data_IF_615994548207
#
_entry.id   IF_615994548207
#
_cell.length_a   1.000
_cell.length_b   1.000
_cell.length_c   1.000
_cell.angle_alpha   90.00
_cell.angle_beta   90.00
_cell.angle_gamma   90.00
#
_symmetry.space_group_name_H-M   'P 1'
#
loop_
_entity.id
_entity.type
_entity.pdbx_description
1 polymer ?
2 non-polymer ?
3 non-polymer ?
4 non-polymer ?
5 non-polymer ?
6 water ?
#
# COMPACT_ATOMS: atom_id res chain seq x y z
N UNK A 33 17.89 -33.77 14.92
CA UNK A 33 18.57 -32.75 15.78
C UNK A 33 18.46 -31.34 15.18
N UNK A 34 17.24 -30.85 15.07
CA UNK A 34 17.00 -29.48 14.59
C UNK A 34 17.21 -28.48 15.74
N UNK A 35 17.85 -27.37 15.43
CA UNK A 35 18.08 -26.31 16.41
C UNK A 35 16.78 -25.52 16.60
N UNK A 36 16.12 -25.73 17.73
CA UNK A 36 14.83 -25.09 18.03
C UNK A 36 14.95 -23.92 19.01
N UNK A 37 16.17 -23.45 19.25
CA UNK A 37 16.38 -22.27 20.09
C UNK A 37 15.81 -21.04 19.40
N UNK A 38 15.21 -20.14 20.18
CA UNK A 38 14.54 -18.96 19.65
C UNK A 38 15.56 -17.99 19.03
N UNK A 39 16.72 -17.87 19.67
CA UNK A 39 17.80 -17.01 19.19
C UNK A 39 18.40 -17.46 17.85
N UNK A 40 18.34 -18.77 17.57
CA UNK A 40 18.91 -19.33 16.34
C UNK A 40 18.00 -19.14 15.12
N UNK A 41 16.73 -18.81 15.34
CA UNK A 41 15.79 -18.62 14.23
C UNK A 41 16.12 -17.41 13.37
N UNK A 42 15.89 -17.53 12.06
CA UNK A 42 16.16 -16.46 11.11
C UNK A 42 14.88 -15.71 10.74
N UNK A 43 15.03 -14.42 10.45
CA UNK A 43 13.90 -13.55 10.14
C UNK A 43 14.11 -12.84 8.80
N UNK A 44 13.08 -12.11 8.36
CA UNK A 44 13.13 -11.41 7.07
C UNK A 44 14.24 -10.37 7.02
N UNK A 45 15.22 -10.62 6.15
CA UNK A 45 16.36 -9.71 6.00
C UNK A 45 15.93 -8.43 5.29
N UNK A 46 16.38 -7.28 5.80
CA UNK A 46 16.02 -5.97 5.25
C UNK A 46 14.50 -5.77 5.18
N UNK A 47 13.83 -6.01 6.30
CA UNK A 47 12.38 -5.91 6.36
C UNK A 47 11.90 -4.49 6.08
N UNK A 48 10.96 -4.36 5.15
CA UNK A 48 10.42 -3.07 4.72
C UNK A 48 9.04 -2.87 5.31
N UNK A 49 8.92 -1.91 6.21
CA UNK A 49 7.65 -1.62 6.89
C UNK A 49 6.60 -1.04 5.96
N UNK A 50 7.03 -0.16 5.05
CA UNK A 50 6.12 0.49 4.10
C UNK A 50 5.50 -0.48 3.11
N UNK A 51 6.29 -1.42 2.61
CA UNK A 51 5.81 -2.44 1.68
C UNK A 51 4.92 -3.49 2.35
N UNK A 52 5.11 -3.68 3.66
CA UNK A 52 4.30 -4.63 4.43
C UNK A 52 2.90 -4.07 4.77
N UNK A 53 2.72 -2.76 4.59
CA UNK A 53 1.45 -2.10 4.87
C UNK A 53 0.30 -2.63 3.99
N UNK A 54 -0.92 -2.38 4.44
CA UNK A 54 -2.12 -2.84 3.73
C UNK A 54 -2.78 -4.00 4.47
N UNK A 55 -3.72 -4.65 3.79
CA UNK A 55 -4.51 -5.72 4.40
C UNK A 55 -3.78 -7.05 4.34
N UNK A 56 -3.88 -7.82 5.43
CA UNK A 56 -3.33 -9.18 5.50
C UNK A 56 -4.38 -10.11 6.10
N UNK A 57 -4.71 -11.16 5.36
CA UNK A 57 -5.69 -12.15 5.81
C UNK A 57 -4.98 -13.38 6.36
N UNK A 58 -5.20 -13.68 7.65
CA UNK A 58 -4.63 -14.86 8.28
C UNK A 58 -5.41 -16.10 7.86
N UNK A 59 -4.74 -17.00 7.13
CA UNK A 59 -5.37 -18.23 6.63
C UNK A 59 -5.10 -19.44 7.53
N UNK A 60 -3.93 -19.46 8.18
CA UNK A 60 -3.59 -20.51 9.15
C UNK A 60 -2.97 -19.89 10.39
N UNK A 61 -3.02 -20.64 11.50
CA UNK A 61 -2.49 -20.15 12.78
C UNK A 61 -1.99 -21.28 13.67
N UNK A 62 -1.06 -20.94 14.56
CA UNK A 62 -0.63 -21.82 15.64
C UNK A 62 -0.94 -21.11 16.95
N UNK A 63 -1.64 -21.78 17.84
CA UNK A 63 -2.15 -21.16 19.06
C UNK A 63 -1.16 -21.23 20.22
N UNK A 64 -1.19 -20.25 21.13
CA UNK A 64 -0.50 -20.34 22.40
C UNK A 64 -1.44 -20.94 23.45
N UNK A 65 -0.97 -21.06 24.69
CA UNK A 65 -1.82 -21.54 25.78
C UNK A 65 -2.77 -20.42 26.24
N UNK A 66 -3.98 -20.80 26.62
CA UNK A 66 -4.99 -19.85 27.07
C UNK A 66 -5.87 -19.31 25.96
N UNK A 67 -6.56 -18.22 26.25
CA UNK A 67 -7.51 -17.62 25.30
C UNK A 67 -6.78 -16.94 24.14
N UNK A 68 -7.33 -17.11 22.93
CA UNK A 68 -6.70 -16.56 21.72
C UNK A 68 -7.75 -16.34 20.62
N UNK A 69 -7.40 -15.53 19.63
CA UNK A 69 -8.27 -15.28 18.47
C UNK A 69 -8.60 -16.59 17.77
N UNK A 70 -9.87 -16.75 17.36
CA UNK A 70 -10.36 -18.00 16.81
C UNK A 70 -10.27 -18.03 15.27
N UNK A 71 -10.97 -17.10 14.63
CA UNK A 71 -10.98 -17.03 13.15
C UNK A 71 -11.44 -15.64 12.67
N UNK A 72 -11.54 -15.47 11.35
CA UNK A 72 -11.84 -14.17 10.73
C UNK A 72 -10.81 -13.11 11.12
N UNK A 73 -9.55 -13.52 11.19
CA UNK A 73 -8.47 -12.68 11.66
C UNK A 73 -7.84 -11.89 10.51
N UNK A 74 -8.21 -10.61 10.41
CA UNK A 74 -7.66 -9.72 9.38
C UNK A 74 -6.82 -8.63 10.05
N UNK A 75 -5.63 -8.39 9.51
CA UNK A 75 -4.74 -7.36 10.01
C UNK A 75 -4.55 -6.26 8.97
N UNK A 76 -4.47 -5.02 9.42
CA UNK A 76 -4.27 -3.86 8.56
C UNK A 76 -3.07 -3.06 9.06
N UNK A 77 -1.94 -3.15 8.37
CA UNK A 77 -0.71 -2.47 8.77
C UNK A 77 -0.56 -1.11 8.12
N UNK A 78 0.09 -0.19 8.83
CA UNK A 78 0.31 1.18 8.34
C UNK A 78 1.62 1.75 8.89
N UNK A 79 2.15 2.76 8.20
CA UNK A 79 3.35 3.47 8.64
C UNK A 79 3.12 4.98 8.52
N UNK A 80 3.63 5.74 9.49
CA UNK A 80 3.44 7.19 9.53
C UNK A 80 4.68 7.95 9.03
N UNK A 81 4.63 9.28 9.09
CA UNK A 81 5.74 10.14 8.66
C UNK A 81 7.09 9.77 9.26
N UNK A 82 7.11 9.53 10.57
CA UNK A 82 8.33 9.22 11.29
C UNK A 82 8.92 7.86 10.92
N UNK A 83 8.07 6.95 10.42
CA UNK A 83 8.49 5.62 10.01
C UNK A 83 8.11 4.52 11.00
N UNK A 84 7.39 4.89 12.05
CA UNK A 84 6.93 3.92 13.04
C UNK A 84 5.74 3.14 12.49
N UNK A 85 5.82 1.81 12.57
CA UNK A 85 4.76 0.94 12.08
C UNK A 85 3.66 0.80 13.13
N UNK A 86 2.42 0.69 12.66
CA UNK A 86 1.26 0.42 13.50
C UNK A 86 0.29 -0.47 12.75
N UNK A 87 -0.69 -1.04 13.46
CA UNK A 87 -1.68 -1.89 12.82
C UNK A 87 -2.94 -2.06 13.66
N UNK A 88 -4.05 -2.34 12.97
CA UNK A 88 -5.30 -2.74 13.62
C UNK A 88 -5.55 -4.20 13.28
N UNK A 89 -6.27 -4.90 14.17
CA UNK A 89 -6.55 -6.32 13.99
C UNK A 89 -7.94 -6.69 14.49
N UNK A 90 -8.75 -7.26 13.60
CA UNK A 90 -10.07 -7.78 13.94
C UNK A 90 -10.02 -9.30 14.02
N UNK A 91 -11.01 -9.90 14.68
CA UNK A 91 -11.08 -11.36 14.80
C UNK A 91 -12.15 -11.83 15.77
N UNK A 92 -12.68 -13.02 15.52
CA UNK A 92 -13.67 -13.64 16.39
C UNK A 92 -13.00 -14.32 17.57
N UNK A 93 -13.60 -14.18 18.76
CA UNK A 93 -13.07 -14.79 19.98
C UNK A 93 -14.19 -15.56 20.69
N UNK A 94 -13.91 -16.83 21.01
CA UNK A 94 -14.82 -17.68 21.76
C UNK A 94 -14.48 -17.54 23.25
N UNK A 95 -15.22 -16.69 23.96
CA UNK A 95 -14.94 -16.42 25.37
C UNK A 95 -15.42 -17.55 26.27
N UNK A 96 -16.74 -17.74 26.34
CA UNK A 96 -17.31 -18.91 26.97
C UNK A 96 -17.93 -19.77 25.86
N UNK A 97 -18.56 -20.88 26.22
CA UNK A 97 -19.13 -21.78 25.23
C UNK A 97 -20.27 -21.16 24.41
N UNK A 98 -20.91 -20.12 24.95
CA UNK A 98 -22.10 -19.53 24.34
C UNK A 98 -21.99 -18.02 24.06
N UNK A 99 -20.76 -17.52 23.86
CA UNK A 99 -20.54 -16.10 23.60
C UNK A 99 -19.45 -15.86 22.55
N UNK A 100 -19.85 -15.35 21.38
CA UNK A 100 -18.91 -14.94 20.34
C UNK A 100 -18.69 -13.44 20.42
N UNK A 101 -17.45 -13.01 20.23
CA UNK A 101 -17.09 -11.59 20.29
C UNK A 101 -16.15 -11.25 19.14
N UNK A 102 -16.51 -10.24 18.36
CA UNK A 102 -15.63 -9.70 17.32
C UNK A 102 -14.69 -8.69 17.94
N UNK A 103 -13.51 -9.15 18.34
CA UNK A 103 -12.49 -8.28 18.92
C UNK A 103 -11.97 -7.30 17.88
N UNK A 104 -11.80 -6.05 18.29
CA UNK A 104 -11.28 -5.00 17.42
C UNK A 104 -10.16 -4.27 18.16
N UNK A 105 -8.92 -4.51 17.74
CA UNK A 105 -7.75 -4.04 18.48
C UNK A 105 -6.83 -3.16 17.64
N UNK A 106 -6.09 -2.30 18.32
CA UNK A 106 -5.11 -1.40 17.70
C UNK A 106 -3.76 -1.66 18.36
N UNK A 107 -2.68 -1.52 17.60
CA UNK A 107 -1.34 -1.75 18.13
C UNK A 107 -0.25 -0.89 17.50
N UNK A 108 0.79 -0.63 18.28
CA UNK A 108 1.98 0.09 17.81
C UNK A 108 3.18 -0.83 17.93
N UNK A 109 4.16 -0.64 17.05
CA UNK A 109 5.36 -1.49 17.01
C UNK A 109 6.62 -0.65 17.24
N UNK A 110 7.38 -1.02 18.27
CA UNK A 110 8.65 -0.38 18.58
C UNK A 110 9.79 -1.09 17.85
N UNK A 111 10.70 -0.31 17.27
CA UNK A 111 11.83 -0.86 16.53
C UNK A 111 12.87 -1.47 17.46
N UNK A 112 13.62 -2.43 16.94
CA UNK A 112 14.75 -3.04 17.65
C UNK A 112 15.98 -3.02 16.75
N UNK A 113 17.10 -3.53 17.25
CA UNK A 113 18.33 -3.63 16.45
C UNK A 113 18.14 -4.46 15.17
N UNK A 114 17.28 -5.47 15.24
CA UNK A 114 16.90 -6.25 14.07
C UNK A 114 15.68 -5.59 13.41
N UNK A 115 15.73 -5.38 12.08
CA UNK A 115 14.65 -4.69 11.38
C UNK A 115 13.34 -5.50 11.25
N UNK A 116 13.42 -6.82 11.41
CA UNK A 116 12.24 -7.69 11.31
C UNK A 116 11.60 -8.02 12.65
N UNK A 117 12.28 -7.66 13.75
CA UNK A 117 11.78 -7.94 15.10
C UNK A 117 11.26 -6.66 15.74
N UNK A 118 10.06 -6.72 16.32
CA UNK A 118 9.41 -5.57 16.94
C UNK A 118 8.82 -5.93 18.30
N UNK A 119 8.59 -4.91 19.12
CA UNK A 119 7.85 -5.04 20.37
C UNK A 119 6.46 -4.45 20.19
N UNK A 120 5.46 -5.33 20.07
CA UNK A 120 4.08 -4.89 19.82
C UNK A 120 3.37 -4.57 21.12
N UNK A 121 2.91 -3.33 21.26
CA UNK A 121 2.01 -2.93 22.34
C UNK A 121 0.61 -2.78 21.76
N UNK A 122 -0.36 -3.50 22.31
CA UNK A 122 -1.72 -3.52 21.76
C UNK A 122 -2.80 -3.27 22.81
N UNK A 123 -3.99 -2.91 22.32
CA UNK A 123 -5.16 -2.69 23.18
C UNK A 123 -6.45 -2.83 22.37
N UNK A 124 -7.57 -3.01 23.07
CA UNK A 124 -8.87 -3.19 22.42
C UNK A 124 -9.72 -1.93 22.46
N UNK A 125 -10.53 -1.73 21.41
CA UNK A 125 -11.45 -0.58 21.33
C UNK A 125 -12.93 -0.99 21.29
N UNK A 126 -13.21 -2.29 21.26
CA UNK A 126 -14.57 -2.80 21.15
C UNK A 126 -15.00 -3.59 22.38
N UNK A 127 -14.28 -4.68 22.66
CA UNK A 127 -14.61 -5.59 23.75
C UNK A 127 -13.50 -5.75 24.79
N UNK A 128 -12.28 -5.98 24.33
CA UNK A 128 -11.13 -6.19 25.23
C UNK A 128 -10.80 -4.91 25.99
N UNK A 129 -10.76 -5.01 27.31
CA UNK A 129 -10.62 -3.85 28.20
C UNK A 129 -9.16 -3.53 28.53
N UNK A 130 -8.34 -4.57 28.70
CA UNK A 130 -6.97 -4.40 29.16
C UNK A 130 -6.02 -4.13 27.98
N UNK A 131 -4.73 -4.00 28.28
CA UNK A 131 -3.68 -3.90 27.26
C UNK A 131 -2.61 -4.94 27.53
N UNK A 132 -1.83 -5.25 26.50
CA UNK A 132 -0.75 -6.24 26.61
C UNK A 132 0.38 -5.96 25.64
N UNK A 133 1.40 -6.83 25.67
CA UNK A 133 2.54 -6.68 24.77
C UNK A 133 3.22 -8.01 24.43
N UNK A 134 3.57 -8.17 23.16
CA UNK A 134 4.25 -9.37 22.67
C UNK A 134 5.35 -8.97 21.68
N UNK A 135 6.28 -9.89 21.46
CA UNK A 135 7.23 -9.75 20.36
C UNK A 135 6.50 -10.01 19.05
N UNK A 136 6.88 -9.28 18.01
CA UNK A 136 6.27 -9.44 16.69
C UNK A 136 7.36 -9.61 15.64
N UNK A 137 7.63 -10.86 15.28
CA UNK A 137 8.69 -11.20 14.33
C UNK A 137 8.07 -11.54 12.96
N UNK A 138 8.52 -10.83 11.93
CA UNK A 138 8.18 -11.20 10.56
C UNK A 138 9.26 -12.16 10.07
N UNK A 139 8.94 -13.45 10.06
CA UNK A 139 9.92 -14.49 9.75
C UNK A 139 10.31 -14.45 8.27
N UNK A 140 9.31 -14.37 7.40
CA UNK A 140 9.56 -14.24 5.96
C UNK A 140 8.33 -13.71 5.24
N UNK A 141 8.56 -13.02 4.12
CA UNK A 141 7.48 -12.45 3.32
C UNK A 141 7.99 -11.96 1.97
N UNK A 142 7.10 -11.93 0.99
CA UNK A 142 7.38 -11.31 -0.32
C UNK A 142 6.56 -10.03 -0.51
N UNK A 143 5.85 -9.61 0.53
CA UNK A 143 5.10 -8.34 0.57
C UNK A 143 3.79 -8.29 -0.22
N UNK A 144 3.64 -9.12 -1.25
CA UNK A 144 2.46 -9.03 -2.13
C UNK A 144 1.64 -10.33 -2.29
N UNK A 145 2.05 -11.42 -1.62
CA UNK A 145 1.26 -12.66 -1.63
C UNK A 145 1.13 -13.30 -0.25
N UNK A 146 2.26 -13.53 0.42
CA UNK A 146 2.27 -14.23 1.71
C UNK A 146 3.08 -13.50 2.77
N UNK A 147 2.96 -13.97 4.01
CA UNK A 147 3.79 -13.50 5.12
C UNK A 147 3.67 -14.48 6.30
N UNK A 148 4.81 -14.80 6.91
CA UNK A 148 4.85 -15.69 8.06
C UNK A 148 5.24 -14.89 9.31
N UNK A 149 4.33 -14.83 10.27
CA UNK A 149 4.54 -14.11 11.53
C UNK A 149 4.86 -15.11 12.64
N UNK A 150 5.67 -14.67 13.61
CA UNK A 150 6.03 -15.49 14.77
C UNK A 150 6.13 -14.65 16.03
N UNK A 151 5.84 -15.28 17.18
CA UNK A 151 5.90 -14.60 18.47
C UNK A 151 6.07 -15.60 19.60
N UNK A 152 7.22 -15.55 20.27
CA UNK A 152 7.46 -16.39 21.45
C UNK A 152 7.16 -15.59 22.72
N UNK A 153 6.21 -16.10 23.51
CA UNK A 153 5.80 -15.42 24.75
C UNK A 153 6.62 -15.87 25.96
N UNK A 154 7.03 -17.13 25.98
CA UNK A 154 7.74 -17.70 27.12
C UNK A 154 8.88 -18.61 26.65
N UNK A 155 10.04 -18.49 27.30
CA UNK A 155 11.25 -19.20 26.90
C UNK A 155 11.58 -20.32 27.90
N UNK A 156 11.95 -21.49 27.38
CA UNK A 156 12.45 -22.58 28.21
C UNK A 156 13.89 -22.29 28.67
N UNK A 157 14.37 -23.07 29.63
CA UNK A 157 15.74 -22.93 30.14
C UNK A 157 16.78 -23.29 29.07
N UNK A 158 16.46 -24.28 28.24
CA UNK A 158 17.37 -24.73 27.18
C UNK A 158 17.47 -23.78 25.98
N UNK A 159 16.53 -22.83 25.88
CA UNK A 159 16.52 -21.84 24.80
C UNK A 159 15.33 -21.93 23.87
N UNK A 160 14.66 -23.08 23.87
CA UNK A 160 13.47 -23.29 23.03
C UNK A 160 12.29 -22.49 23.59
N UNK A 161 11.26 -22.33 22.77
CA UNK A 161 10.07 -21.58 23.18
C UNK A 161 9.07 -22.49 23.90
N UNK A 162 8.63 -22.04 25.07
CA UNK A 162 7.66 -22.78 25.88
C UNK A 162 6.22 -22.46 25.45
N UNK A 163 5.99 -21.22 25.04
CA UNK A 163 4.67 -20.76 24.64
C UNK A 163 4.77 -19.79 23.47
N UNK A 164 4.26 -20.21 22.30
CA UNK A 164 4.36 -19.43 21.07
C UNK A 164 3.04 -19.36 20.32
N UNK A 165 2.94 -18.36 19.44
CA UNK A 165 1.87 -18.30 18.45
C UNK A 165 2.41 -17.76 17.13
N UNK A 166 1.80 -18.19 16.03
CA UNK A 166 2.25 -17.82 14.69
C UNK A 166 1.07 -17.71 13.73
N UNK A 167 1.20 -16.82 12.75
CA UNK A 167 0.16 -16.61 11.74
C UNK A 167 0.72 -16.75 10.33
N UNK A 168 -0.04 -17.40 9.46
CA UNK A 168 0.25 -17.43 8.02
C UNK A 168 -0.66 -16.41 7.35
N UNK A 169 -0.11 -15.23 7.08
CA UNK A 169 -0.88 -14.15 6.45
C UNK A 169 -0.87 -14.27 4.92
N UNK A 170 -1.87 -13.66 4.30
CA UNK A 170 -2.02 -13.68 2.85
C UNK A 170 -2.74 -12.42 2.36
N UNK A 171 -2.32 -11.90 1.22
CA UNK A 171 -2.99 -10.74 0.61
C UNK A 171 -4.33 -11.16 0.01
N UNK A 172 -4.35 -12.34 -0.62
CA UNK A 172 -5.57 -12.88 -1.21
C UNK A 172 -6.16 -13.93 -0.27
N UNK A 173 -7.40 -13.71 0.21
CA UNK A 173 -8.03 -14.71 1.09
C UNK A 173 -8.42 -16.01 0.36
N UNK A 174 -8.50 -15.98 -0.97
CA UNK A 174 -8.82 -17.18 -1.75
C UNK A 174 -7.71 -18.23 -1.74
N UNK A 175 -6.47 -17.82 -1.48
CA UNK A 175 -5.35 -18.76 -1.36
C UNK A 175 -3.99 -18.15 -1.65
N UNK A 176 -2.96 -19.00 -1.56
CA UNK A 176 -1.58 -18.60 -1.84
C UNK A 176 -1.10 -19.25 -3.13
N UNK A 177 -0.16 -18.59 -3.85
CA UNK A 177 0.45 -19.25 -5.02
C UNK A 177 1.33 -20.45 -4.63
N UNK A 178 1.63 -21.33 -5.61
CA UNK A 178 2.46 -22.52 -5.36
C UNK A 178 3.80 -22.24 -4.67
N UNK A 179 4.49 -21.18 -5.08
CA UNK A 179 5.79 -20.83 -4.51
C UNK A 179 5.66 -20.35 -3.06
N UNK A 180 4.60 -19.59 -2.78
CA UNK A 180 4.32 -19.13 -1.42
C UNK A 180 4.01 -20.29 -0.46
N UNK A 181 3.32 -21.31 -0.98
CA UNK A 181 3.00 -22.50 -0.19
C UNK A 181 4.26 -23.25 0.23
N UNK A 182 5.21 -23.35 -0.69
CA UNK A 182 6.46 -24.08 -0.44
C UNK A 182 7.32 -23.39 0.63
N UNK A 183 7.41 -22.07 0.56
CA UNK A 183 8.20 -21.29 1.52
C UNK A 183 7.57 -21.33 2.91
N UNK A 184 6.25 -21.17 2.98
CA UNK A 184 5.52 -21.21 4.24
C UNK A 184 5.74 -22.55 4.95
N UNK A 185 5.53 -23.64 4.23
CA UNK A 185 5.72 -24.99 4.77
C UNK A 185 7.15 -25.21 5.27
N UNK A 186 8.12 -24.65 4.56
CA UNK A 186 9.53 -24.75 4.94
C UNK A 186 9.82 -23.94 6.21
N UNK A 187 9.30 -22.72 6.27
CA UNK A 187 9.52 -21.84 7.43
C UNK A 187 8.81 -22.35 8.69
N UNK A 188 7.62 -22.90 8.52
CA UNK A 188 6.88 -23.52 9.63
C UNK A 188 7.66 -24.67 10.26
N UNK A 189 8.30 -25.47 9.41
CA UNK A 189 9.10 -26.60 9.86
C UNK A 189 10.42 -26.14 10.52
N UNK A 190 11.00 -25.06 9.98
CA UNK A 190 12.23 -24.49 10.55
C UNK A 190 12.01 -23.78 11.89
N UNK A 191 10.76 -23.39 12.17
CA UNK A 191 10.39 -22.83 13.47
C UNK A 191 10.03 -23.91 14.51
N UNK A 192 10.15 -25.18 14.12
CA UNK A 192 9.79 -26.32 14.98
C UNK A 192 8.31 -26.32 15.34
N UNK A 193 7.47 -26.00 14.36
CA UNK A 193 6.02 -26.00 14.52
C UNK A 193 5.35 -26.76 13.38
N UNK A 194 5.96 -27.88 12.97
CA UNK A 194 5.43 -28.70 11.88
C UNK A 194 4.19 -29.46 12.36
N UNK A 195 3.14 -29.43 11.54
CA UNK A 195 1.86 -30.10 11.82
C UNK A 195 1.13 -29.57 13.06
N UNK A 196 1.48 -28.36 13.51
CA UNK A 196 0.85 -27.75 14.68
C UNK A 196 -0.11 -26.61 14.30
N UNK A 197 -0.13 -26.24 13.02
CA UNK A 197 -1.00 -25.16 12.53
C UNK A 197 -2.39 -25.70 12.19
N UNK A 198 -3.40 -24.87 12.41
CA UNK A 198 -4.76 -25.17 11.99
C UNK A 198 -5.26 -24.05 11.07
N UNK A 199 -6.03 -24.42 10.05
CA UNK A 199 -6.60 -23.44 9.12
C UNK A 199 -7.73 -22.66 9.80
N UNK A 200 -8.00 -21.46 9.32
CA UNK A 200 -9.01 -20.59 9.91
C UNK A 200 -9.87 -19.90 8.85
N UNK A 201 -11.14 -19.72 9.17
CA UNK A 201 -12.16 -19.32 8.20
C UNK A 201 -12.28 -17.80 8.08
N UNK A 202 -12.66 -17.34 6.88
CA UNK A 202 -13.05 -15.95 6.65
C UNK A 202 -14.43 -15.94 5.99
N UNK A 203 -15.47 -15.91 6.82
CA UNK A 203 -16.85 -16.00 6.34
C UNK A 203 -17.67 -14.73 6.62
N UNK A 204 -16.99 -13.62 6.86
CA UNK A 204 -17.64 -12.33 7.09
C UNK A 204 -18.48 -12.27 8.36
N UNK A 205 -18.06 -13.00 9.39
CA UNK A 205 -18.75 -12.99 10.68
C UNK A 205 -18.62 -11.61 11.34
N UNK A 206 -17.44 -11.04 11.24
CA UNK A 206 -17.18 -9.67 11.70
C UNK A 206 -17.17 -8.72 10.51
N UNK A 207 -18.28 -8.73 9.75
CA UNK A 207 -18.43 -7.94 8.53
C UNK A 207 -17.37 -8.29 7.47
N UNK B 33 17.14 11.82 4.92
CA UNK B 33 16.40 11.22 6.07
C UNK B 33 15.06 10.63 5.63
N UNK B 34 14.35 11.36 4.77
CA UNK B 34 13.06 10.92 4.26
C UNK B 34 13.22 9.71 3.33
N UNK B 35 12.29 8.76 3.44
CA UNK B 35 12.29 7.57 2.59
C UNK B 35 11.63 7.92 1.25
N UNK B 36 12.44 7.93 0.19
CA UNK B 36 11.96 8.33 -1.14
C UNK B 36 11.82 7.16 -2.12
N UNK B 37 11.81 5.94 -1.62
CA UNK B 37 11.59 4.77 -2.47
C UNK B 37 10.16 4.76 -3.02
N UNK B 38 10.02 4.33 -4.26
CA UNK B 38 8.71 4.33 -4.94
C UNK B 38 7.74 3.35 -4.31
N UNK B 39 8.26 2.21 -3.85
CA UNK B 39 7.45 1.19 -3.18
C UNK B 39 6.91 1.64 -1.82
N UNK B 40 7.52 2.65 -1.22
CA UNK B 40 7.08 3.19 0.07
C UNK B 40 5.95 4.21 -0.03
N UNK B 41 5.82 4.88 -1.17
CA UNK B 41 4.84 5.96 -1.34
C UNK B 41 3.41 5.47 -1.15
N UNK B 42 2.63 6.22 -0.39
CA UNK B 42 1.22 5.89 -0.14
C UNK B 42 0.34 6.39 -1.28
N UNK B 43 -0.82 5.76 -1.45
CA UNK B 43 -1.78 6.14 -2.47
C UNK B 43 -3.19 6.20 -1.87
N UNK B 44 -4.15 6.70 -2.65
CA UNK B 44 -5.53 6.88 -2.20
C UNK B 44 -6.14 5.55 -1.75
N UNK B 45 -6.56 5.49 -0.50
CA UNK B 45 -7.19 4.29 0.06
C UNK B 45 -8.59 4.11 -0.52
N UNK B 46 -8.88 2.91 -1.02
CA UNK B 46 -10.19 2.58 -1.59
C UNK B 46 -10.60 3.57 -2.67
N UNK B 47 -9.78 3.69 -3.70
CA UNK B 47 -10.01 4.63 -4.79
C UNK B 47 -11.30 4.30 -5.55
N UNK B 48 -12.14 5.31 -5.73
CA UNK B 48 -13.43 5.15 -6.41
C UNK B 48 -13.34 5.76 -7.81
N UNK B 49 -13.60 4.93 -8.82
CA UNK B 49 -13.53 5.36 -10.22
C UNK B 49 -14.68 6.29 -10.59
N UNK B 50 -15.87 5.96 -10.11
CA UNK B 50 -17.08 6.73 -10.42
C UNK B 50 -17.03 8.16 -9.87
N UNK B 51 -16.52 8.31 -8.64
CA UNK B 51 -16.38 9.63 -8.02
C UNK B 51 -15.30 10.46 -8.68
N UNK B 52 -14.24 9.81 -9.18
CA UNK B 52 -13.13 10.50 -9.82
C UNK B 52 -13.42 10.93 -11.26
N UNK B 53 -14.47 10.39 -11.87
CA UNK B 53 -14.83 10.71 -13.25
C UNK B 53 -15.22 12.17 -13.42
N UNK B 54 -15.15 12.65 -14.67
CA UNK B 54 -15.45 14.03 -15.00
C UNK B 54 -14.21 14.80 -15.40
N UNK B 55 -14.32 16.13 -15.40
CA UNK B 55 -13.24 17.01 -15.85
C UNK B 55 -12.27 17.33 -14.72
N UNK B 56 -10.97 17.34 -15.06
CA UNK B 56 -9.92 17.74 -14.12
C UNK B 56 -8.96 18.72 -14.82
N UNK B 57 -8.67 19.83 -14.15
CA UNK B 57 -7.75 20.85 -14.68
C UNK B 57 -6.42 20.80 -13.95
N UNK B 58 -5.34 20.54 -14.68
CA UNK B 58 -4.00 20.51 -14.10
C UNK B 58 -3.50 21.93 -13.88
N UNK B 59 -3.26 22.29 -12.62
CA UNK B 59 -2.81 23.64 -12.26
C UNK B 59 -1.30 23.72 -12.01
N UNK B 60 -0.68 22.60 -11.67
CA UNK B 60 0.77 22.54 -11.50
C UNK B 60 1.30 21.18 -11.95
N UNK B 61 2.57 21.15 -12.33
CA UNK B 61 3.20 19.92 -12.82
C UNK B 61 4.68 19.82 -12.49
N UNK B 62 5.15 18.58 -12.35
CA UNK B 62 6.57 18.27 -12.26
C UNK B 62 6.93 17.49 -13.51
N UNK B 63 7.95 17.95 -14.23
CA UNK B 63 8.31 17.35 -15.52
C UNK B 63 9.20 16.13 -15.37
N UNK B 64 9.09 15.18 -16.32
CA UNK B 64 10.08 14.12 -16.48
C UNK B 64 11.18 14.57 -17.44
N UNK B 65 12.10 13.67 -17.77
CA UNK B 65 13.14 13.97 -18.76
C UNK B 65 12.55 13.96 -20.16
N UNK B 66 13.10 14.81 -21.03
CA UNK B 66 12.66 14.85 -22.43
C UNK B 66 11.38 15.66 -22.65
N UNK B 67 10.73 15.41 -23.77
CA UNK B 67 9.55 16.18 -24.18
C UNK B 67 8.33 15.84 -23.32
N UNK B 68 7.54 16.87 -22.99
CA UNK B 68 6.36 16.71 -22.15
C UNK B 68 5.37 17.84 -22.37
N UNK B 69 4.14 17.68 -21.87
CA UNK B 69 3.11 18.71 -21.98
C UNK B 69 3.54 20.00 -21.27
N UNK B 70 3.12 21.14 -21.82
CA UNK B 70 3.59 22.45 -21.36
C UNK B 70 2.54 23.19 -20.53
N UNK B 71 1.34 23.36 -21.07
CA UNK B 71 0.23 24.00 -20.35
C UNK B 71 -1.11 23.74 -21.03
N UNK B 72 -2.18 24.32 -20.47
CA UNK B 72 -3.56 24.08 -20.93
C UNK B 72 -3.92 22.59 -20.87
N UNK B 73 -3.45 21.93 -19.81
CA UNK B 73 -3.60 20.48 -19.67
C UNK B 73 -4.90 20.14 -18.94
N UNK B 74 -5.88 19.66 -19.71
CA UNK B 74 -7.18 19.26 -19.16
C UNK B 74 -7.38 17.76 -19.36
N UNK B 75 -7.93 17.10 -18.35
CA UNK B 75 -8.18 15.65 -18.40
C UNK B 75 -9.65 15.36 -18.15
N UNK B 76 -10.21 14.46 -18.94
CA UNK B 76 -11.63 14.07 -18.82
C UNK B 76 -11.69 12.56 -18.57
N UNK B 77 -11.92 12.17 -17.32
CA UNK B 77 -12.00 10.76 -16.94
C UNK B 77 -13.43 10.22 -17.08
N UNK B 78 -13.54 8.96 -17.45
CA UNK B 78 -14.82 8.29 -17.62
C UNK B 78 -14.74 6.83 -17.19
N UNK B 79 -15.89 6.23 -16.93
CA UNK B 79 -15.98 4.80 -16.57
C UNK B 79 -17.25 4.19 -17.15
N UNK B 80 -17.09 3.04 -17.80
CA UNK B 80 -18.23 2.34 -18.44
C UNK B 80 -18.96 1.46 -17.43
N UNK B 81 -20.03 0.80 -17.88
CA UNK B 81 -20.85 -0.06 -17.03
C UNK B 81 -20.08 -1.24 -16.43
N UNK B 82 -19.08 -1.74 -17.15
CA UNK B 82 -18.27 -2.88 -16.67
C UNK B 82 -17.27 -2.49 -15.58
N UNK B 83 -16.92 -1.21 -15.51
CA UNK B 83 -15.98 -0.70 -14.50
C UNK B 83 -14.62 -0.30 -15.05
N UNK B 84 -14.41 -0.48 -16.36
CA UNK B 84 -13.17 -0.08 -17.02
C UNK B 84 -13.06 1.44 -17.10
N UNK B 85 -12.04 2.00 -16.45
CA UNK B 85 -11.81 3.44 -16.47
C UNK B 85 -11.01 3.83 -17.71
N UNK B 86 -11.34 4.99 -18.26
CA UNK B 86 -10.62 5.56 -19.41
C UNK B 86 -10.62 7.07 -19.31
N UNK B 87 -9.82 7.73 -20.14
CA UNK B 87 -9.75 9.19 -20.15
C UNK B 87 -9.18 9.75 -21.44
N UNK B 88 -9.45 11.04 -21.65
CA UNK B 88 -8.83 11.80 -22.73
C UNK B 88 -8.03 12.95 -22.13
N UNK B 89 -6.94 13.32 -22.79
CA UNK B 89 -6.06 14.38 -22.30
C UNK B 89 -5.69 15.34 -23.43
N UNK B 90 -5.85 16.64 -23.17
CA UNK B 90 -5.57 17.68 -24.15
C UNK B 90 -4.66 18.73 -23.54
N UNK B 91 -3.65 19.17 -24.30
CA UNK B 91 -2.71 20.18 -23.82
C UNK B 91 -1.69 20.62 -24.84
N UNK B 92 -1.12 21.81 -24.62
CA UNK B 92 -0.09 22.36 -25.50
C UNK B 92 1.24 21.67 -25.25
N UNK B 93 2.03 21.51 -26.33
CA UNK B 93 3.36 20.92 -26.24
C UNK B 93 4.33 21.65 -27.17
N UNK B 94 5.47 22.05 -26.62
CA UNK B 94 6.50 22.78 -27.36
C UNK B 94 7.48 21.78 -27.97
N UNK B 95 7.32 21.50 -29.26
CA UNK B 95 8.15 20.50 -29.95
C UNK B 95 9.53 21.05 -30.27
N UNK B 96 9.55 22.24 -30.89
CA UNK B 96 10.79 22.99 -31.11
C UNK B 96 10.57 24.43 -30.66
N UNK B 97 11.61 25.25 -30.73
CA UNK B 97 11.53 26.64 -30.30
C UNK B 97 10.40 27.44 -30.95
N UNK B 98 10.09 27.13 -32.21
CA UNK B 98 9.09 27.88 -32.98
C UNK B 98 7.91 27.02 -33.46
N UNK B 99 7.52 26.02 -32.69
CA UNK B 99 6.44 25.11 -33.07
C UNK B 99 5.60 24.67 -31.88
N UNK B 100 4.34 25.13 -31.84
CA UNK B 100 3.36 24.70 -30.84
C UNK B 100 2.30 23.82 -31.49
N UNK B 101 1.76 22.87 -30.72
CA UNK B 101 0.67 22.02 -31.18
C UNK B 101 -0.16 21.53 -29.99
N UNK B 102 -1.46 21.42 -30.19
CA UNK B 102 -2.37 20.93 -29.17
C UNK B 102 -2.50 19.42 -29.27
N UNK B 103 -1.82 18.70 -28.38
CA UNK B 103 -1.88 17.25 -28.35
C UNK B 103 -3.25 16.79 -27.86
N UNK B 104 -3.90 15.95 -28.64
CA UNK B 104 -5.20 15.40 -28.30
C UNK B 104 -5.07 13.89 -28.18
N UNK B 105 -5.13 13.39 -26.94
CA UNK B 105 -4.80 11.99 -26.66
C UNK B 105 -5.91 11.25 -25.93
N UNK B 106 -5.92 9.94 -26.10
CA UNK B 106 -6.88 9.04 -25.45
C UNK B 106 -6.09 7.90 -24.80
N UNK B 107 -6.61 7.36 -23.71
CA UNK B 107 -5.95 6.24 -23.02
C UNK B 107 -6.88 5.39 -22.17
N UNK B 108 -6.46 4.15 -21.96
CA UNK B 108 -7.19 3.19 -21.13
C UNK B 108 -6.35 2.82 -19.91
N UNK B 109 -7.02 2.49 -18.81
CA UNK B 109 -6.35 2.15 -17.55
C UNK B 109 -6.62 0.71 -17.15
N UNK B 110 -5.57 -0.09 -17.03
CA UNK B 110 -5.70 -1.48 -16.58
C UNK B 110 -5.56 -1.54 -15.07
N UNK B 111 -6.40 -2.36 -14.44
CA UNK B 111 -6.44 -2.46 -12.98
C UNK B 111 -5.27 -3.28 -12.44
N UNK B 112 -4.87 -2.97 -11.20
CA UNK B 112 -3.87 -3.74 -10.48
C UNK B 112 -4.45 -4.16 -9.12
N UNK B 113 -3.66 -4.85 -8.31
CA UNK B 113 -4.10 -5.25 -6.98
C UNK B 113 -4.41 -4.04 -6.09
N UNK B 114 -3.62 -2.99 -6.26
CA UNK B 114 -3.89 -1.71 -5.59
C UNK B 114 -4.94 -0.94 -6.40
N UNK B 115 -6.04 -0.52 -5.74
CA UNK B 115 -7.11 0.17 -6.47
C UNK B 115 -6.77 1.59 -6.95
N UNK B 116 -5.73 2.19 -6.37
CA UNK B 116 -5.29 3.54 -6.77
C UNK B 116 -4.18 3.54 -7.83
N UNK B 117 -3.59 2.38 -8.09
CA UNK B 117 -2.50 2.25 -9.07
C UNK B 117 -3.01 1.59 -10.35
N UNK B 118 -2.69 2.20 -11.49
CA UNK B 118 -3.14 1.70 -12.79
C UNK B 118 -1.99 1.65 -13.80
N UNK B 119 -2.20 0.86 -14.85
CA UNK B 119 -1.29 0.83 -16.01
C UNK B 119 -1.95 1.59 -17.15
N UNK B 120 -1.56 2.85 -17.32
CA UNK B 120 -2.12 3.68 -18.38
C UNK B 120 -1.45 3.38 -19.71
N UNK B 121 -2.27 3.08 -20.72
CA UNK B 121 -1.82 2.91 -22.10
C UNK B 121 -2.50 3.98 -22.94
N UNK B 122 -1.71 4.81 -23.62
CA UNK B 122 -2.24 5.99 -24.31
C UNK B 122 -1.77 6.10 -25.76
N UNK B 123 -2.46 6.97 -26.50
CA UNK B 123 -2.11 7.27 -27.90
C UNK B 123 -2.71 8.61 -28.31
N UNK B 124 -2.22 9.16 -29.42
CA UNK B 124 -2.70 10.44 -29.93
C UNK B 124 -3.61 10.30 -31.14
N UNK B 125 -4.51 11.26 -31.31
CA UNK B 125 -5.41 11.28 -32.47
C UNK B 125 -5.32 12.57 -33.29
N UNK B 126 -4.35 13.43 -32.97
CA UNK B 126 -4.19 14.72 -33.65
C UNK B 126 -2.80 14.88 -34.25
N UNK B 127 -1.79 14.94 -33.39
CA UNK B 127 -0.42 15.19 -33.81
C UNK B 127 0.54 14.03 -33.47
N UNK B 128 0.42 13.50 -32.26
CA UNK B 128 1.28 12.41 -31.80
C UNK B 128 0.99 11.11 -32.57
N UNK B 129 2.05 10.47 -33.05
CA UNK B 129 1.92 9.32 -33.95
C UNK B 129 2.01 7.97 -33.23
N UNK B 130 2.96 7.82 -32.32
CA UNK B 130 3.21 6.55 -31.64
C UNK B 130 2.27 6.33 -30.45
N UNK B 131 2.37 5.14 -29.87
CA UNK B 131 1.67 4.80 -28.63
C UNK B 131 2.65 4.76 -27.47
N UNK B 132 2.13 4.73 -26.25
CA UNK B 132 2.98 4.70 -25.05
C UNK B 132 2.24 4.13 -23.85
N UNK B 133 2.99 3.91 -22.77
CA UNK B 133 2.42 3.39 -21.53
C UNK B 133 3.18 3.86 -20.29
N UNK B 134 2.43 4.26 -19.26
CA UNK B 134 2.98 4.73 -18.00
C UNK B 134 2.19 4.18 -16.82
N UNK B 135 2.82 4.15 -15.65
CA UNK B 135 2.09 3.91 -14.40
C UNK B 135 1.24 5.15 -14.11
N UNK B 136 0.05 4.95 -13.57
CA UNK B 136 -0.85 6.05 -13.23
C UNK B 136 -1.37 5.88 -11.81
N UNK B 137 -0.75 6.59 -10.88
CA UNK B 137 -1.07 6.49 -9.46
C UNK B 137 -1.85 7.72 -9.00
N UNK B 138 -3.03 7.51 -8.42
CA UNK B 138 -3.76 8.58 -7.75
C UNK B 138 -3.28 8.59 -6.30
N UNK B 139 -2.41 9.54 -5.98
CA UNK B 139 -1.75 9.60 -4.67
C UNK B 139 -2.75 10.00 -3.59
N UNK B 140 -3.53 11.03 -3.85
CA UNK B 140 -4.57 11.48 -2.92
C UNK B 140 -5.60 12.34 -3.64
N UNK B 141 -6.83 12.31 -3.16
CA UNK B 141 -7.92 13.08 -3.76
C UNK B 141 -9.14 13.09 -2.84
N UNK B 142 -9.94 14.16 -2.94
CA UNK B 142 -11.25 14.22 -2.28
C UNK B 142 -12.39 14.23 -3.30
N UNK B 143 -12.05 14.00 -4.57
CA UNK B 143 -13.02 13.90 -5.68
C UNK B 143 -13.73 15.21 -6.06
N UNK B 144 -13.96 16.10 -5.09
CA UNK B 144 -14.76 17.30 -5.30
C UNK B 144 -13.96 18.58 -5.58
N UNK B 145 -12.68 18.61 -5.19
CA UNK B 145 -11.86 19.81 -5.36
C UNK B 145 -10.49 19.54 -5.96
N UNK B 146 -9.70 18.69 -5.31
CA UNK B 146 -8.31 18.45 -5.73
C UNK B 146 -8.03 16.99 -6.08
N UNK B 147 -6.85 16.77 -6.66
CA UNK B 147 -6.36 15.41 -6.93
C UNK B 147 -4.87 15.48 -7.26
N UNK B 148 -4.08 14.60 -6.62
CA UNK B 148 -2.64 14.52 -6.85
C UNK B 148 -2.30 13.24 -7.60
N UNK B 149 -1.74 13.39 -8.80
CA UNK B 149 -1.34 12.26 -9.64
C UNK B 149 0.17 12.10 -9.61
N UNK B 150 0.64 10.86 -9.74
CA UNK B 150 2.07 10.54 -9.75
C UNK B 150 2.37 9.41 -10.73
N UNK B 151 3.58 9.42 -11.28
CA UNK B 151 4.03 8.38 -12.21
C UNK B 151 5.55 8.32 -12.28
N UNK B 152 6.12 7.18 -11.91
CA UNK B 152 7.56 6.95 -12.02
C UNK B 152 7.84 6.10 -13.26
N UNK B 153 8.67 6.63 -14.15
CA UNK B 153 9.01 5.95 -15.41
C UNK B 153 10.26 5.08 -15.31
N UNK B 154 11.10 5.33 -14.31
CA UNK B 154 12.38 4.63 -14.18
C UNK B 154 12.89 4.67 -12.73
N UNK B 155 13.25 3.51 -12.20
CA UNK B 155 13.75 3.40 -10.83
C UNK B 155 15.28 3.42 -10.79
N UNK B 156 15.83 4.07 -9.76
CA UNK B 156 17.24 3.93 -9.42
C UNK B 156 17.46 2.57 -8.77
N UNK B 157 18.73 2.18 -8.61
CA UNK B 157 19.07 0.90 -7.99
C UNK B 157 18.67 0.85 -6.51
N UNK B 158 18.73 2.00 -5.84
CA UNK B 158 18.37 2.09 -4.42
C UNK B 158 16.86 2.07 -4.14
N UNK B 159 16.06 2.24 -5.19
CA UNK B 159 14.59 2.19 -5.07
C UNK B 159 13.90 3.52 -5.33
N UNK B 160 14.67 4.61 -5.29
CA UNK B 160 14.13 5.95 -5.57
C UNK B 160 13.85 6.09 -7.06
N UNK B 161 13.02 7.07 -7.41
CA UNK B 161 12.64 7.29 -8.81
C UNK B 161 13.69 8.14 -9.52
N UNK B 162 14.15 7.64 -10.67
CA UNK B 162 15.13 8.35 -11.50
C UNK B 162 14.45 9.31 -12.49
N UNK B 163 13.21 8.99 -12.88
CA UNK B 163 12.47 9.80 -13.84
C UNK B 163 10.97 9.77 -13.53
N UNK B 164 10.45 10.90 -13.05
CA UNK B 164 9.05 10.98 -12.62
C UNK B 164 8.33 12.19 -13.21
N UNK B 165 7.00 12.11 -13.22
CA UNK B 165 6.15 13.28 -13.47
C UNK B 165 4.91 13.20 -12.59
N UNK B 166 4.36 14.37 -12.26
CA UNK B 166 3.23 14.47 -11.33
C UNK B 166 2.38 15.69 -11.65
N UNK B 167 1.06 15.52 -11.61
CA UNK B 167 0.11 16.60 -11.86
C UNK B 167 -0.69 16.93 -10.61
N UNK B 168 -0.88 18.22 -10.36
CA UNK B 168 -1.81 18.70 -9.35
C UNK B 168 -3.11 19.08 -10.05
N UNK B 169 -4.10 18.20 -9.98
CA UNK B 169 -5.38 18.41 -10.66
C UNK B 169 -6.36 19.18 -9.77
N UNK B 170 -7.33 19.84 -10.41
CA UNK B 170 -8.36 20.59 -9.72
C UNK B 170 -9.65 20.60 -10.53
N UNK B 171 -10.79 20.52 -9.83
CA UNK B 171 -12.10 20.61 -10.50
C UNK B 171 -12.36 22.02 -10.99
N UNK B 172 -11.94 23.01 -10.23
CA UNK B 172 -12.09 24.42 -10.59
C UNK B 172 -10.72 25.00 -10.97
N UNK B 173 -10.60 25.53 -12.21
CA UNK B 173 -9.31 26.08 -12.64
C UNK B 173 -8.93 27.41 -11.97
N UNK B 174 -9.89 28.07 -11.32
CA UNK B 174 -9.63 29.34 -10.64
C UNK B 174 -8.80 29.21 -9.36
N UNK B 175 -8.83 28.03 -8.73
CA UNK B 175 -8.02 27.78 -7.54
C UNK B 175 -8.49 26.62 -6.68
N UNK B 176 -7.69 26.31 -5.66
CA UNK B 176 -8.02 25.27 -4.69
C UNK B 176 -8.39 25.90 -3.35
N UNK B 177 -9.29 25.26 -2.57
CA UNK B 177 -9.59 25.76 -1.23
C UNK B 177 -8.41 25.59 -0.25
N UNK B 178 -8.45 26.29 0.90
CA UNK B 178 -7.38 26.24 1.91
C UNK B 178 -6.97 24.83 2.33
N UNK B 179 -7.95 23.95 2.55
CA UNK B 179 -7.67 22.58 2.99
C UNK B 179 -6.99 21.76 1.89
N UNK B 180 -7.42 21.97 0.64
CA UNK B 180 -6.81 21.31 -0.51
C UNK B 180 -5.35 21.75 -0.72
N UNK B 181 -5.07 23.02 -0.44
CA UNK B 181 -3.70 23.55 -0.54
C UNK B 181 -2.78 22.87 0.47
N UNK B 182 -3.28 22.64 1.69
CA UNK B 182 -2.50 22.02 2.75
C UNK B 182 -2.17 20.56 2.43
N UNK B 183 -3.14 19.82 1.92
CA UNK B 183 -2.96 18.40 1.60
C UNK B 183 -1.99 18.24 0.41
N UNK B 184 -2.20 19.02 -0.64
CA UNK B 184 -1.34 18.98 -1.83
C UNK B 184 0.12 19.26 -1.44
N UNK B 185 0.35 20.31 -0.67
CA UNK B 185 1.68 20.67 -0.19
C UNK B 185 2.35 19.51 0.56
N UNK B 186 1.59 18.85 1.43
CA UNK B 186 2.10 17.74 2.22
C UNK B 186 2.43 16.52 1.36
N UNK B 187 1.56 16.22 0.40
CA UNK B 187 1.76 15.06 -0.49
C UNK B 187 2.93 15.27 -1.44
N UNK B 188 3.10 16.50 -1.93
CA UNK B 188 4.23 16.85 -2.79
C UNK B 188 5.57 16.66 -2.07
N UNK B 189 5.61 16.99 -0.78
CA UNK B 189 6.80 16.79 0.04
C UNK B 189 7.04 15.31 0.34
N UNK B 190 5.95 14.58 0.59
CA UNK B 190 6.03 13.14 0.86
C UNK B 190 6.47 12.32 -0.36
N UNK B 191 6.25 12.86 -1.55
CA UNK B 191 6.74 12.24 -2.79
C UNK B 191 8.18 12.64 -3.12
N UNK B 192 8.81 13.43 -2.26
CA UNK B 192 10.17 13.94 -2.46
C UNK B 192 10.29 14.79 -3.71
N UNK B 193 9.28 15.64 -3.93
CA UNK B 193 9.26 16.57 -5.06
C UNK B 193 8.92 17.98 -4.59
N UNK B 194 9.49 18.37 -3.45
CA UNK B 194 9.27 19.72 -2.90
C UNK B 194 10.09 20.73 -3.69
N UNK B 195 9.49 21.89 -3.95
CA UNK B 195 10.12 22.97 -4.73
C UNK B 195 10.52 22.54 -6.15
N UNK B 196 9.82 21.55 -6.70
CA UNK B 196 10.10 21.05 -8.05
C UNK B 196 8.93 21.23 -9.03
N UNK B 197 7.74 21.58 -8.53
CA UNK B 197 6.58 21.78 -9.39
C UNK B 197 6.59 23.17 -10.02
N UNK B 198 6.05 23.24 -11.24
CA UNK B 198 5.86 24.51 -11.95
C UNK B 198 4.37 24.71 -12.21
N UNK B 199 3.88 25.93 -11.96
CA UNK B 199 2.49 26.28 -12.23
C UNK B 199 2.25 26.34 -13.73
N UNK B 200 1.03 26.00 -14.16
CA UNK B 200 0.68 25.95 -15.58
C UNK B 200 -0.64 26.66 -15.87
N UNK B 201 -0.67 27.39 -16.98
CA UNK B 201 -1.77 28.30 -17.30
C UNK B 201 -2.89 27.63 -18.10
N UNK B 202 -4.10 28.17 -17.94
CA UNK B 202 -5.24 27.82 -18.78
C UNK B 202 -5.79 29.11 -19.40
N UNK B 203 -5.61 29.27 -20.71
CA UNK B 203 -6.02 30.48 -21.41
C UNK B 203 -6.74 30.20 -22.74
N UNK B 204 -7.42 29.07 -22.82
CA UNK B 204 -8.20 28.70 -24.01
C UNK B 204 -7.37 28.53 -25.28
N UNK B 205 -6.14 28.06 -25.14
CA UNK B 205 -5.25 27.86 -26.28
C UNK B 205 -5.68 26.65 -27.11
N UNK B 206 -6.05 25.58 -26.42
CA UNK B 206 -6.55 24.36 -27.08
C UNK B 206 -8.05 24.18 -26.82
X LIG C 1 -6.42 -13.23 21.34
X LIG C 1 -7.35 -12.84 22.18
X LIG C 1 -8.16 -13.85 22.41
X LIG C 1 -8.05 -11.86 21.63
X LIG C 1 -6.71 -12.35 23.45
X LIG C 1 -7.10 -12.92 24.67
X LIG C 1 -6.54 -12.50 25.87
X LIG C 1 -5.58 -11.49 25.87
X LIG C 1 -5.19 -10.91 24.67
X LIG C 1 -5.74 -11.33 23.46
X LIG C 1 -5.25 -10.64 22.19
X LIG C 1 -3.87 -11.13 21.81
X LIG C 1 -3.33 -11.98 22.50
X LIG C 1 -3.28 -10.62 20.71
X LIG C 1 -1.92 -11.08 20.35
X LIG C 1 -1.73 -11.15 18.83
X LIG C 1 -3.90 -9.59 19.88
X LIG C 1 -3.64 -9.88 18.40
X LIG C 1 -2.19 -9.90 18.22
X LIG C 1 -1.81 -9.77 16.86
X LIG C 1 -1.88 -8.52 16.24
X LIG C 1 -1.36 -10.83 16.14
X LIG C 1 -0.99 -10.71 14.87
X LIG C 1 -1.05 -9.52 14.23
X LIG C 1 -1.49 -8.42 14.90
X LIG C 1 -1.57 -6.90 14.12
X LIG C 1 -2.17 -6.27 15.62
X LIG C 1 -2.28 -7.25 16.66
X LIG C 1 -2.56 -4.88 15.96
X LIG C 1 -2.98 -5.10 17.43
X LIG C 1 -2.80 -6.57 17.90
X LIG D 1 20.91 -8.67 13.06
X LIG D 1 19.77 -8.06 12.44
X LIG D 1 21.68 -7.62 13.87
X LIG D 1 20.81 -6.94 14.79
X LIG E 1 12.72 -19.75 9.89
X LIG E 1 13.36 -18.61 9.32
X LIG E 1 13.29 -20.03 11.28
X LIG E 1 14.72 -20.02 11.22
X LIG F 1 -4.19 -20.26 -5.37
X LIG F 1 -3.10 -20.94 -5.98
X LIG F 1 -4.17 -18.79 -5.79
X LIG F 1 -5.50 -18.25 -5.77
X LIG G 1 17.22 -1.75 12.83
X LIG G 1 16.07 -0.90 12.68
X LIG G 1 18.24 -1.44 11.72
X LIG G 1 18.90 -2.65 11.34
X LIG H 1 3.06 -27.24 8.37
X LIG H 1 3.26 -28.64 8.58
X LIG H 1 1.60 -26.87 8.64
X LIG H 1 1.20 -27.37 9.93
X LIG I 1 -8.56 -5.04 10.34
X LIG I 1 -8.28 -4.27 11.51
X LIG I 1 -9.42 -4.22 9.37
X LIG I 1 -10.33 -5.09 8.68
X LIG J 1 -5.13 -24.91 16.97
X LIG J 1 -5.42 -24.48 18.29
X LIG J 1 -3.81 -24.31 16.51
X LIG J 1 -2.73 -24.76 17.34
X LIG K 1 1.43 -23.69 22.98
X LIG K 1 2.34 -22.60 22.75
X LIG K 1 2.17 -24.86 23.60
X LIG K 1 2.59 -24.52 24.92
X LIG L 1 -12.85 -10.67 6.50
X LIG L 1 -13.40 -10.08 5.32
X LIG L 1 -13.85 -11.63 7.12
X LIG L 1 -14.25 -12.60 6.15
X LIG M 1 13.99 -15.94 6.75
X LIG M 1 14.65 -14.77 6.23
X LIG M 1 14.83 -17.17 6.44
X LIG M 1 15.00 -17.30 5.02
X LIG N 1 -12.94 -15.41 1.71
X LIG N 1 -12.70 -16.82 1.89
X LIG N 1 -12.65 -15.03 0.27
X LIG N 1 -13.76 -15.41 -0.57
X LIG O 1 -23.64 -18.80 29.24
X LIG O 1 -22.72 -18.06 30.07
X LIG O 1 -24.32 -19.89 30.07
X LIG O 1 -25.73 -19.88 29.83
X LIG P 1 -3.81 3.67 24.24
X LIG P 1 -3.10 4.68 23.52
X LIG P 1 -2.83 2.65 24.80
X LIG P 1 -2.55 2.95 26.18
X LIG Q 1 -11.72 -5.51 21.42
X LIG R 1 -8.57 -12.57 29.06
X LIG S 1 11.43 -14.72 23.59
X LIG S 1 12.86 -14.57 23.71
X LIG S 1 10.77 -14.61 24.96
X LIG S 1 11.29 -13.48 25.67
X LIG S 1 10.83 -12.22 25.19
X LIG S 1 11.98 -11.48 24.50
X LIG S 1 11.65 -10.11 24.28
X LIG T 1 3.67 14.93 -23.13
X LIG T 1 3.88 14.96 -24.44
X LIG T 1 4.65 16.01 -24.72
X LIG T 1 2.73 15.14 -25.06
X LIG T 1 4.52 13.68 -24.89
X LIG T 1 5.75 13.73 -25.57
X LIG T 1 6.38 12.57 -26.00
X LIG T 1 5.78 11.33 -25.77
X LIG T 1 4.56 11.27 -25.11
X LIG T 1 3.92 12.44 -24.67
X LIG T 1 2.60 12.26 -23.95
X LIG T 1 2.81 11.73 -22.55
X LIG T 1 3.94 11.54 -22.15
X LIG T 1 1.74 11.50 -21.76
X LIG T 1 1.93 10.97 -20.40
X LIG T 1 0.96 11.59 -19.40
X LIG T 1 0.35 11.72 -22.21
X LIG T 1 -0.44 12.40 -21.10
X LIG T 1 -0.41 11.50 -19.94
X LIG T 1 -1.40 11.78 -18.98
X LIG T 1 -2.72 11.42 -19.22
X LIG T 1 -1.08 12.39 -17.81
X LIG T 1 -2.03 12.66 -16.88
X LIG T 1 -3.32 12.32 -17.09
X LIG T 1 -3.69 11.71 -18.23
X LIG T 1 -5.31 11.28 -18.51
X LIG T 1 -4.79 10.66 -20.03
X LIG T 1 -3.38 10.80 -20.29
X LIG T 1 -5.59 10.01 -21.10
X LIG T 1 -4.46 9.73 -22.12
X LIG T 1 -3.06 10.22 -21.62
X LIG U 1 -12.13 23.12 2.57
X LIG U 1 -11.06 24.07 2.46
X LIG U 1 -12.20 22.29 1.28
X LIG U 1 -13.17 21.25 1.42
X LIG V 1 2.33 10.59 -0.60
X LIG V 1 1.15 9.79 -0.40
X LIG V 1 3.54 9.69 -0.78
X LIG V 1 3.64 8.78 0.32
X LIG W 1 16.77 6.97 0.60
X LIG W 1 15.76 5.96 0.47
X LIG W 1 16.32 8.24 -0.13
X LIG W 1 17.46 8.96 -0.59
X LIG X 1 -2.79 8.38 1.01
X LIG X 1 -3.68 8.93 0.03
X LIG X 1 -2.22 9.50 1.86
X LIG X 1 -1.81 9.00 3.14
X LIG Y 1 8.26 2.46 -11.47
X LIG Y 1 8.06 1.25 -10.72
X LIG Y 1 8.94 2.13 -12.80
X LIG Y 1 8.19 1.17 -13.53
X LIG Z 1 11.09 21.15 -12.67
X LIG Z 1 12.50 21.38 -12.80
X LIG Z 1 10.47 20.91 -14.03
X LIG Z 1 9.14 20.41 -13.88
X LIG AA 1 2.67 0.22 -16.55
X LIG AA 1 2.70 -1.21 -16.43
X LIG AA 1 2.45 0.63 -18.01
X LIG AA 1 3.66 1.16 -18.55
X LIG BA 1 -1.33 4.00 -32.15
X LIG BA 1 -0.16 4.64 -32.67
X LIG BA 1 -2.58 4.65 -32.73
X LIG BA 1 -2.59 6.04 -32.41
X LIG CA 1 8.58 -3.75 -9.59
X LIG CA 1 7.61 -3.15 -8.72
X LIG CA 1 8.56 -3.04 -10.94
X LIG CA 1 9.13 -1.73 -10.82
X LIG DA 1 -0.43 25.46 2.41
X LIG DA 1 0.07 26.00 1.18
X LIG DA 1 0.65 24.66 3.12
X LIG DA 1 0.47 24.74 4.53
X LIG EA 1 5.86 22.96 -3.62
X LIG EA 1 4.73 23.47 -2.90
X LIG EA 1 5.55 22.89 -5.11
X LIG EA 1 6.70 23.28 -5.87
X LIG FA 1 7.09 3.72 -18.54
X LIG FA 1 8.27 4.53 -18.67
X LIG FA 1 7.28 2.72 -17.41
X LIG FA 1 6.00 2.32 -16.90
X LIG GA 1 5.29 -0.97 -12.94
X LIG GA 1 6.65 -0.75 -12.54
X LIG GA 1 4.98 -2.46 -12.90
X LIG GA 1 4.02 -2.79 -13.90
X LIG HA 1 -2.01 14.12 -30.40
#
# INVERSE_FOLDING_TARGET
HISMASMSYYHHHHHHDYDIPTTENLYFQGAMERDCRVSSFRVKENFDKARFSGTWYAMAKKDPEGLFLQDNIVAEFSVDETGQMSATAKGRVRLLNNWDVCADMVGTFTDTEDPAKFKMKYWGVASFLQKGNDDHWIVDTDYDTYAVQYSCRLLNLDGTCADSYSFVFSRDPNGLPPEAQKIVRQRQEELCLARQYRLIVHNGYCDGRSERNLL
HISMASMSYYHHHHHHDYDIPTTENLYFQGAMERDCRVSSFRVKENFDKARFSGTWYAMAKKDPEGLFLQDNIVAEFSVDETGQMSATAKGRVRLLNNWDVCADMVGTFTDTEDPAKFKMKYWGVASFLQKGNDDHWIVDTDYDTYAVQYSCRLLNLDGTCADSYSFVFSRDPNGLPPEAQKIVRQRQEELCLARQYRLIVHNGYCDGRSERNLL
2RY F1 C22 F2 F3 C21 C20 C19 C18 C17 C16 C9 C8 O1 N4 C15 C7 C6 C5 N3 C1 C3 N1 C2 N2 C4 S1 C11 C10 C12 C13 C14
EDO C1 O1 C2 O2
EDO C1 O1 C2 O2
EDO C1 O1 C2 O2
EDO C1 O1 C2 O2
EDO C1 O1 C2 O2
EDO C1 O1 C2 O2
EDO C1 O1 C2 O2
EDO C1 O1 C2 O2
EDO C1 O1 C2 O2
EDO C1 O1 C2 O2
EDO C1 O1 C2 O2
EDO C1 O1 C2 O2
EDO C1 O1 C2 O2
CL CL
CL CL
PEG C1 O1 C2 O2 C3 C4 O4
2RY F1 C22 F2 F3 C21 C20 C19 C18 C17 C16 C9 C8 O1 N4 C15 C7 C6 C5 N3 C1 C3 N1 C2 N2 C4 S1 C11 C10 C12 C13 C14
EDO C1 O1 C2 O2
EDO C1 O1 C2 O2
EDO C1 O1 C2 O2
EDO C1 O1 C2 O2
EDO C1 O1 C2 O2
EDO C1 O1 C2 O2
EDO C1 O1 C2 O2
EDO C1 O1 C2 O2
EDO C1 O1 C2 O2
EDO C1 O1 C2 O2
EDO C1 O1 C2 O2
EDO C1 O1 C2 O2
EDO C1 O1 C2 O2
CL CL
#
